data_IF_369758516511
#
_entry.id   IF_369758516511
#
_cell.length_a   1.000
_cell.length_b   1.000
_cell.length_c   1.000
_cell.angle_alpha   90.00
_cell.angle_beta   90.00
_cell.angle_gamma   90.00
#
_symmetry.space_group_name_H-M   'P 1'
#
loop_
_entity.id
_entity.type
_entity.pdbx_description
1 polymer ?
#
# COMPACT_ATOMS: atom_id res chain seq x y z
N UNK A 1 -19.10 -35.66 -36.82
CA UNK A 1 -18.22 -36.45 -35.66
C UNK A 1 -18.68 -36.29 -34.11
N UNK A 2 -19.62 -36.97 -33.23
CA UNK A 2 -20.24 -36.76 -32.06
C UNK A 2 -19.25 -36.08 -30.97
N UNK A 3 -19.10 -35.06 -30.26
CA UNK A 3 -18.42 -34.70 -29.32
C UNK A 3 -18.31 -35.83 -28.22
N UNK A 4 -18.82 -36.26 -27.88
CA UNK A 4 -18.51 -37.18 -26.74
C UNK A 4 -16.79 -37.95 -26.92
N UNK A 5 -16.58 -38.73 -28.88
CA UNK A 5 -15.86 -39.26 -28.45
C UNK A 5 -14.35 -38.85 -28.69
N UNK A 6 -14.27 -37.36 -29.10
CA UNK A 6 -13.18 -36.50 -29.18
C UNK A 6 -13.15 -36.37 -27.00
N UNK A 7 -13.60 -36.28 -26.20
CA UNK A 7 -13.22 -35.81 -24.94
C UNK A 7 -12.59 -37.17 -24.35
N UNK A 8 -13.40 -38.43 -24.78
CA UNK A 8 -12.94 -39.66 -24.51
C UNK A 8 -11.31 -40.23 -25.14
N UNK A 9 -10.88 -39.18 -25.95
CA UNK A 9 -9.50 -39.58 -26.72
C UNK A 9 -8.08 -38.64 -26.30
N UNK A 10 -9.12 -37.72 -25.50
CA UNK A 10 -7.72 -36.36 -24.36
C UNK A 10 -7.38 -37.47 -23.33
N UNK A 11 -8.86 -37.88 -22.70
CA UNK A 11 -8.42 -39.01 -21.75
C UNK A 11 -7.37 -40.13 -22.05
N UNK A 12 -7.60 -40.85 -22.69
CA UNK A 12 -6.79 -41.96 -23.05
C UNK A 12 -4.84 -41.41 -23.55
N UNK A 13 -5.38 -40.00 -24.41
CA UNK A 13 -3.69 -39.99 -24.84
C UNK A 13 -2.79 -39.20 -24.09
N UNK A 14 -3.54 -38.48 -23.41
CA UNK A 14 -2.60 -37.01 -22.33
C UNK A 14 -2.18 -38.01 -20.76
N UNK A 15 -2.58 -39.47 -20.67
CA UNK A 15 -1.86 -39.69 -19.01
C UNK A 15 -0.86 -40.85 -19.43
N UNK A 16 0.21 -40.52 -19.82
CA UNK A 16 1.89 -40.66 -19.30
C UNK A 16 2.71 -39.65 -19.11
N UNK A 17 2.84 -38.17 -18.47
CA UNK A 17 3.90 -37.81 -18.51
C UNK A 17 4.28 -37.46 -16.44
N UNK A 18 3.58 -37.91 -16.16
CA UNK A 18 3.21 -37.63 -14.62
C UNK A 18 3.73 -38.54 -13.51
N UNK A 19 4.65 -39.55 -13.92
CA UNK A 19 5.31 -40.17 -13.31
C UNK A 19 7.35 -39.89 -13.78
N UNK A 20 7.80 -39.34 -12.65
CA UNK A 20 8.80 -39.54 -12.31
C UNK A 20 10.24 -38.30 -12.53
N UNK A 21 10.07 -38.10 -10.85
CA UNK A 21 11.06 -37.20 -10.48
C UNK A 21 10.65 -36.90 -9.13
N UNK A 22 11.02 -37.90 -7.87
CA UNK A 22 12.44 -38.20 -7.04
C UNK A 22 12.88 -36.85 -6.45
N UNK A 23 12.41 -36.58 -5.54
CA UNK A 23 13.41 -36.17 -4.30
C UNK A 23 14.29 -35.44 -4.62
N UNK A 24 13.67 -33.88 -3.53
CA UNK A 24 14.30 -33.17 -3.70
C UNK A 24 13.51 -32.23 -2.64
N UNK A 25 14.30 -32.14 -1.46
CA UNK A 25 13.85 -30.67 -0.45
C UNK A 25 12.49 -29.84 0.15
N UNK A 26 12.32 -29.89 1.11
CA UNK A 26 11.88 -29.08 1.48
C UNK A 26 12.06 -27.65 1.67
N UNK A 27 12.67 -26.93 0.75
CA UNK A 27 12.83 -25.41 0.33
C UNK A 27 11.68 -24.74 0.17
N UNK A 28 10.76 -24.51 0.99
CA UNK A 28 9.79 -23.57 0.82
C UNK A 28 9.79 -22.96 -0.15
N UNK A 29 8.96 -22.09 -1.36
CA UNK A 29 8.92 -20.80 -2.24
C UNK A 29 9.12 -19.51 -1.24
N UNK A 30 9.83 -18.93 -0.88
CA UNK A 30 10.59 -18.03 -0.36
C UNK A 30 9.83 -16.47 -0.90
N UNK A 31 8.22 -17.00 -1.42
CA UNK A 31 7.80 -15.79 -1.68
C UNK A 31 8.27 -14.73 -1.05
N UNK A 32 8.34 -13.42 -1.23
CA UNK A 32 9.01 -12.16 -0.08
C UNK A 32 7.67 -12.06 -0.25
N UNK A 33 7.13 -11.71 0.93
CA UNK A 33 5.77 -11.22 1.53
C UNK A 33 6.61 -9.35 0.84
N UNK A 34 5.52 -9.19 0.00
CA UNK A 34 6.33 -7.80 -0.82
C UNK A 34 5.76 -7.03 0.58
N UNK A 35 4.28 -7.08 1.50
CA UNK A 35 4.07 -6.27 2.77
C UNK A 35 4.95 -6.21 3.60
N UNK A 36 5.75 -7.44 3.94
CA UNK A 36 7.40 -7.55 5.39
C UNK A 36 8.20 -6.94 4.22
N UNK A 37 8.33 -7.08 3.10
CA UNK A 37 9.62 -5.85 2.33
C UNK A 37 9.79 -4.58 2.44
N UNK A 38 8.00 -3.93 2.37
CA UNK A 38 7.85 -3.23 3.19
C UNK A 38 8.07 -2.39 4.12
N UNK A 39 8.11 -3.40 5.47
CA UNK A 39 8.38 -2.61 6.70
C UNK A 39 9.82 -2.38 6.95
N UNK A 40 10.73 -2.90 5.92
CA UNK A 40 11.96 -2.81 6.49
C UNK A 40 12.48 -1.40 6.16
N UNK A 41 12.22 -0.96 4.90
CA UNK A 41 12.74 0.81 4.96
C UNK A 41 11.59 1.79 6.09
N UNK A 42 12.88 1.86 7.13
CA UNK A 42 12.44 3.51 7.69
C UNK A 42 12.70 3.99 7.01
N UNK A 43 12.14 5.08 6.55
CA UNK A 43 11.85 6.21 6.08
C UNK A 43 12.08 7.76 6.78
N UNK A 44 12.64 8.71 6.85
CA UNK A 44 12.76 9.59 7.67
C UNK A 44 11.82 10.25 7.49
N UNK A 45 10.73 10.28 6.43
CA UNK A 45 9.91 11.22 6.26
C UNK A 45 8.10 10.18 6.07
N UNK A 46 7.10 10.84 6.96
CA UNK A 46 5.94 10.22 6.09
C UNK A 46 5.21 11.09 5.26
N UNK A 47 4.64 10.18 4.20
CA UNK A 47 3.61 11.60 3.31
C UNK A 47 2.48 11.47 3.77
N UNK A 48 1.51 12.62 3.80
CA UNK A 48 0.27 12.44 4.32
C UNK A 48 -0.58 13.16 3.30
N UNK A 49 -2.17 12.95 3.09
CA UNK A 49 -2.76 13.78 2.33
C UNK A 49 -3.97 14.11 3.28
N UNK A 50 -3.97 15.41 2.99
CA UNK A 50 -4.80 16.83 4.00
C UNK A 50 -5.95 17.13 3.59
N UNK A 51 -7.19 17.18 4.20
CA UNK A 51 -7.70 17.68 3.66
C UNK A 51 -8.28 18.71 3.91
N UNK A 52 -7.90 20.74 3.36
CA UNK A 52 -8.08 21.63 4.34
C UNK A 52 -9.29 21.83 3.84
N UNK A 53 -9.77 22.58 4.83
CA UNK A 53 -11.47 22.94 4.40
C UNK A 53 -11.21 24.53 4.27
N UNK A 54 -12.32 24.92 3.68
CA UNK A 54 -12.79 26.83 3.36
C UNK A 54 -12.17 27.11 4.55
N UNK A 55 -12.23 27.12 5.96
CA UNK A 55 -11.46 28.14 6.73
C UNK A 55 -10.00 27.79 7.11
N UNK A 56 -9.32 27.07 6.64
CA UNK A 56 -7.99 26.54 6.65
C UNK A 56 -7.67 25.17 7.74
N UNK A 57 -9.04 25.73 8.91
CA UNK A 57 -8.84 23.77 8.97
C UNK A 57 -9.05 22.50 8.14
N UNK A 58 -8.18 21.68 9.34
CA UNK A 58 -8.14 20.41 8.69
C UNK A 58 -9.39 19.52 8.91
N UNK A 59 -10.11 19.06 8.18
CA UNK A 59 -10.71 18.23 8.20
C UNK A 59 -10.88 16.45 8.48
N UNK A 60 -9.85 16.04 7.02
CA UNK A 60 -9.17 14.56 7.38
C UNK A 60 -7.45 14.34 7.07
N UNK A 61 -7.41 13.49 7.51
CA UNK A 61 -5.94 13.72 7.60
C UNK A 61 -6.07 12.11 6.90
N UNK A 62 -5.08 11.41 5.88
CA UNK A 62 -4.26 9.91 5.84
C UNK A 62 -3.17 9.81 5.13
N UNK A 63 -2.53 8.74 5.60
CA UNK A 63 -1.57 8.55 5.53
C UNK A 63 -1.16 7.65 4.21
N UNK A 64 -0.51 8.44 3.44
CA UNK A 64 -0.27 7.68 1.88
C UNK A 64 1.42 7.06 1.81
N UNK A 65 1.97 7.48 3.02
CA UNK A 65 3.30 6.67 2.95
C UNK A 65 3.84 6.81 4.45
N UNK A 66 3.93 5.30 4.66
CA UNK A 66 4.44 5.05 6.48
C UNK A 66 6.11 5.05 6.53
N UNK A 67 6.09 5.59 7.36
CA UNK A 67 7.85 5.64 7.74
C UNK A 67 7.91 3.80 8.36
N UNK A 68 7.06 3.35 8.65
CA UNK A 68 7.26 2.17 8.83
C UNK A 68 7.27 2.09 10.29
N UNK A 69 6.81 3.03 10.83
CA UNK A 69 6.79 2.76 12.83
C UNK A 69 4.90 3.28 12.77
N UNK A 70 4.16 2.78 13.13
CA UNK A 70 2.98 3.12 13.31
C UNK A 70 2.63 4.04 14.18
N UNK A 71 3.85 4.47 15.43
CA UNK A 71 3.17 4.90 16.37
C UNK A 71 3.77 6.21 16.02
N UNK A 72 4.97 6.64 15.07
CA UNK A 72 5.38 7.98 14.37
C UNK A 72 4.10 8.33 13.20
N UNK A 73 3.21 7.56 12.34
CA UNK A 73 2.58 7.78 11.71
C UNK A 73 1.11 8.67 12.49
N UNK A 74 1.10 7.95 13.68
CA UNK A 74 -0.21 8.25 14.64
C UNK A 74 0.50 10.24 14.79
N UNK A 75 1.46 10.15 15.59
CA UNK A 75 2.27 11.47 15.90
C UNK A 75 1.97 12.76 15.09
N UNK A 76 2.27 11.40 13.39
CA UNK A 76 2.52 12.88 12.43
C UNK A 76 0.70 13.41 12.20
N UNK A 77 0.19 12.35 12.35
CA UNK A 77 -1.46 12.27 12.11
C UNK A 77 -1.79 13.73 13.41
N UNK A 78 -1.68 13.33 14.44
CA UNK A 78 -2.04 14.56 15.08
C UNK A 78 -1.59 15.95 15.14
N UNK A 79 -0.29 15.45 14.91
CA UNK A 79 0.68 17.48 15.15
C UNK A 79 -0.56 18.20 13.74
N UNK A 80 -0.34 17.55 12.79
CA UNK A 80 -1.29 17.74 11.62
C UNK A 80 -2.86 18.31 11.60
N UNK A 81 -3.48 17.52 12.27
CA UNK A 81 -4.44 17.59 12.56
C UNK A 81 -4.76 18.63 13.42
N UNK A 82 -4.30 19.14 14.33
CA UNK A 82 -3.51 20.52 15.51
C UNK A 82 -3.46 21.81 14.90
N UNK A 83 -3.17 21.69 13.48
CA UNK A 83 -2.62 22.84 12.44
C UNK A 83 -3.18 23.43 11.77
N UNK A 84 -3.26 24.43 11.47
CA UNK A 84 -4.53 25.81 10.65
C UNK A 84 -3.62 25.39 9.64
N UNK A 85 -4.09 25.76 8.29
CA UNK A 85 -3.35 25.71 6.92
C UNK A 85 -3.75 27.37 6.57
N UNK A 86 -3.39 27.95 5.17
CA UNK A 86 -3.80 29.18 4.61
C UNK A 86 -5.06 28.41 3.72
N UNK A 87 -5.90 29.37 3.79
CA UNK A 87 -7.79 29.14 3.60
C UNK A 87 -7.14 29.08 1.93
N UNK A 88 -7.42 27.96 1.31
CA UNK A 88 -7.08 27.37 0.12
C UNK A 88 -8.48 28.25 -0.70
N UNK A 89 -7.78 28.81 -2.50
CA UNK A 89 -8.95 29.39 -2.84
C UNK A 89 -9.00 29.23 -4.13
N UNK A 90 -9.76 29.47 -5.03
CA UNK A 90 -9.98 29.32 -6.43
C UNK A 90 -10.42 30.75 -6.83
N UNK A 91 -10.21 31.09 -7.67
CA UNK A 91 -10.25 33.13 -7.89
C UNK A 91 -10.78 33.39 -6.68
N UNK A 92 -11.82 33.77 -6.47
CA UNK A 92 -12.22 34.59 -4.88
C UNK A 92 -13.04 33.78 -4.04
N UNK A 93 -13.36 32.55 -4.38
CA UNK A 93 -13.95 31.71 -2.93
C UNK A 93 -13.04 30.61 -2.52
N UNK A 94 -13.45 30.35 -1.11
CA UNK A 94 -12.87 29.31 -0.15
C UNK A 94 -13.26 28.08 -0.81
N UNK A 95 -12.51 27.38 -1.38
CA UNK A 95 -12.74 25.87 -1.36
C UNK A 95 -12.11 24.84 -0.63
N UNK A 96 -12.96 23.65 -0.23
CA UNK A 96 -12.41 22.68 0.47
C UNK A 96 -11.13 21.62 -0.50
N UNK A 97 -9.96 21.80 -0.22
CA UNK A 97 -8.57 21.17 -1.34
C UNK A 97 -8.13 20.12 -0.44
N UNK A 98 -7.65 19.17 -0.98
CA UNK A 98 -7.02 17.51 -0.68
C UNK A 98 -4.95 18.28 -0.92
N UNK A 99 -4.46 18.35 -0.01
CA UNK A 99 -2.90 18.50 -0.60
C UNK A 99 -2.45 17.67 0.25
N UNK A 100 -1.17 17.17 -0.87
CA UNK A 100 0.28 15.93 -0.42
C UNK A 100 1.04 16.97 0.51
N UNK A 101 1.26 16.60 2.09
CA UNK A 101 2.01 17.36 2.83
C UNK A 101 3.51 16.35 2.77
N UNK A 102 4.76 16.03 3.23
CA UNK A 102 5.32 15.83 3.73
C UNK A 102 5.82 16.13 4.84
N UNK A 103 5.81 15.00 6.04
CA UNK A 103 6.52 14.89 7.04
C UNK A 103 7.78 14.72 7.66
N UNK A 104 8.67 15.35 8.28
CA UNK A 104 9.84 15.21 8.49
C UNK A 104 9.71 14.18 9.88
N UNK A 105 10.53 13.06 9.89
CA UNK A 105 10.75 12.78 10.83
C UNK A 105 11.52 13.32 12.04
N UNK A 106 11.01 13.28 13.55
CA UNK A 106 11.92 13.87 14.31
C UNK A 106 13.30 13.04 14.69
N UNK A 107 14.34 13.30 14.96
CA UNK A 107 15.92 13.25 14.83
C UNK A 107 15.82 11.74 15.53
N UNK A 108 15.03 12.28 16.88
CA UNK A 108 14.85 10.98 18.23
C UNK A 108 14.27 10.00 17.52
N UNK A 109 13.42 9.93 16.29
CA UNK A 109 12.60 8.56 15.72
C UNK A 109 13.49 7.99 14.73
N UNK A 110 14.69 8.95 13.79
CA UNK A 110 15.27 8.25 12.51
C UNK A 110 15.91 7.17 12.81
#
# INVERSE_FOLDING_TARGET
MPKFLRQWLYKLFLWPAFKDSTTMSPETPLTPDIKALTHRVKRPFVMLRVHVGEHGHVKAVTVRMSCGSPTVDQMAVKEVQGKTFPTPRVGHKAVAQWHNMRWEVPEAFK
#
